data_IF_064283006865
#
_entry.id   IF_064283006865
#
_cell.length_a   1.000
_cell.length_b   1.000
_cell.length_c   1.000
_cell.angle_alpha   90.00
_cell.angle_beta   90.00
_cell.angle_gamma   90.00
#
_symmetry.space_group_name_H-M   'P 1'
#
loop_
_entity.id
_entity.type
_entity.pdbx_description
1 polymer ?
#
# COMPACT_ATOMS: atom_id res chain seq x y z
N UNK A 1 -11.58 -35.21 -25.92
CA UNK A 1 -13.54 -34.75 -24.99
C UNK A 1 -12.90 -34.27 -23.89
N UNK A 2 -12.06 -34.33 -23.34
CA UNK A 2 -11.07 -34.25 -21.76
C UNK A 2 -10.73 -32.56 -21.82
N UNK A 3 -9.75 -32.53 -22.80
CA UNK A 3 -9.26 -30.67 -23.03
C UNK A 3 -10.28 -30.20 -23.69
N UNK A 4 -11.02 -30.76 -24.59
CA UNK A 4 -12.30 -30.09 -25.02
C UNK A 4 -13.51 -29.45 -23.85
N UNK A 5 -13.57 -30.03 -22.94
CA UNK A 5 -14.15 -30.05 -21.77
C UNK A 5 -13.33 -29.45 -20.83
N UNK A 6 -12.76 -29.07 -20.49
CA UNK A 6 -11.70 -28.24 -19.61
C UNK A 6 -11.44 -26.83 -20.35
N UNK A 7 -11.42 -26.33 -21.16
CA UNK A 7 -11.85 -25.53 -22.43
C UNK A 7 -12.96 -24.42 -21.66
N UNK A 8 -14.50 -25.38 -22.31
CA UNK A 8 -15.95 -25.12 -21.81
C UNK A 8 -16.12 -24.89 -20.58
N UNK A 9 -15.23 -25.70 -19.51
CA UNK A 9 -15.90 -25.26 -17.76
C UNK A 9 -14.72 -24.81 -17.32
N UNK A 10 -13.77 -24.03 -17.69
CA UNK A 10 -12.30 -23.47 -17.36
C UNK A 10 -11.71 -24.10 -16.51
N UNK A 11 -12.50 -24.81 -15.48
CA UNK A 11 -11.76 -25.78 -14.04
C UNK A 11 -12.12 -27.13 -14.44
N UNK A 12 -12.00 -28.30 -14.00
CA UNK A 12 -12.06 -29.51 -13.35
C UNK A 12 -11.10 -29.78 -12.62
N UNK A 13 -11.76 -30.65 -11.08
CA UNK A 13 -10.56 -31.56 -10.57
C UNK A 13 -10.15 -32.82 -10.76
N UNK A 14 -9.64 -33.23 -10.70
CA UNK A 14 -8.92 -34.70 -10.73
C UNK A 14 -10.07 -35.88 -10.44
N UNK A 15 -10.69 -35.90 -9.14
CA UNK A 15 -11.90 -36.67 -9.32
C UNK A 15 -12.95 -36.43 -10.02
N UNK A 16 -13.79 -35.26 -10.54
CA UNK A 16 -14.65 -34.66 -11.73
C UNK A 16 -14.18 -35.29 -12.73
N UNK A 17 -12.52 -35.46 -13.50
CA UNK A 17 -12.59 -36.01 -14.65
C UNK A 17 -12.71 -37.66 -14.46
N UNK A 18 -12.15 -37.94 -13.37
CA UNK A 18 -12.26 -39.36 -13.50
C UNK A 18 -13.84 -40.60 -13.02
N UNK A 19 -14.58 -39.28 -12.12
CA UNK A 19 -16.15 -39.86 -12.30
C UNK A 19 -16.61 -39.46 -13.50
N UNK A 20 -15.80 -38.62 -14.35
CA UNK A 20 -16.45 -38.84 -16.23
C UNK A 20 -15.60 -39.68 -16.72
N UNK A 21 -15.03 -40.97 -16.35
CA UNK A 21 -14.36 -41.51 -17.09
C UNK A 21 -13.22 -41.02 -17.95
N UNK A 22 -12.72 -39.86 -18.18
CA UNK A 22 -11.81 -38.77 -18.55
C UNK A 22 -10.83 -38.94 -18.02
N UNK A 23 -9.33 -38.85 -19.19
CA UNK A 23 -7.95 -38.64 -18.75
C UNK A 23 -8.06 -37.59 -17.56
N UNK A 24 -6.69 -37.54 -16.54
CA UNK A 24 -6.49 -36.09 -16.23
C UNK A 24 -5.80 -34.94 -16.90
N UNK A 25 -6.02 -34.18 -17.28
CA UNK A 25 -5.47 -32.91 -18.72
C UNK A 25 -5.54 -31.63 -17.51
N UNK A 26 -4.74 -31.24 -18.31
CA UNK A 26 -4.64 -29.47 -17.62
C UNK A 26 -3.65 -29.25 -16.56
N UNK A 27 -2.78 -28.20 -16.16
CA UNK A 27 -2.51 -27.63 -15.27
C UNK A 27 -2.77 -27.70 -14.16
N UNK A 28 -2.09 -28.26 -13.00
CA UNK A 28 -2.84 -27.96 -11.60
C UNK A 28 -2.65 -26.56 -11.22
N UNK A 29 -3.53 -26.02 -10.71
CA UNK A 29 -3.72 -24.87 -9.91
C UNK A 29 -4.53 -25.01 -8.45
N UNK A 30 -3.25 -24.57 -7.89
CA UNK A 30 -3.63 -25.11 -6.19
C UNK A 30 -3.61 -26.47 -6.10
N UNK A 31 -4.13 -26.90 -5.09
CA UNK A 31 -4.46 -28.18 -4.79
C UNK A 31 -5.90 -28.86 -4.57
N UNK A 32 -5.87 -28.52 -6.59
CA UNK A 32 -7.10 -29.04 -6.49
C UNK A 32 -7.37 -28.99 -7.89
N UNK A 33 -8.24 -27.84 -8.28
CA UNK A 33 -8.84 -27.51 -9.71
C UNK A 33 -7.46 -27.56 -10.78
N UNK A 34 -7.60 -28.28 -12.04
CA UNK A 34 -6.70 -28.35 -13.28
C UNK A 34 -7.82 -27.27 -14.06
N UNK A 35 -7.04 -26.43 -14.72
CA UNK A 35 -7.24 -25.58 -16.19
C UNK A 35 -6.46 -25.78 -17.49
N UNK A 36 -7.25 -25.69 -18.15
CA UNK A 36 -5.80 -26.05 -19.79
C UNK A 36 -5.76 -24.62 -19.92
N UNK A 37 -4.30 -24.90 -20.68
CA UNK A 37 -3.31 -23.67 -20.41
C UNK A 37 -3.74 -22.53 -21.23
N UNK A 38 -4.88 -22.96 -22.18
CA UNK A 38 -4.93 -21.83 -23.37
C UNK A 38 -6.20 -21.02 -22.53
N UNK A 39 -6.91 -21.43 -21.50
CA UNK A 39 -7.96 -20.88 -20.78
C UNK A 39 -7.04 -19.75 -19.67
N UNK A 40 -6.34 -20.48 -18.99
CA UNK A 40 -4.74 -19.60 -17.76
C UNK A 40 -4.50 -18.85 -18.78
N UNK A 41 -3.86 -18.24 -19.92
CA UNK A 41 -3.77 -17.41 -20.64
C UNK A 41 -4.11 -16.61 -20.35
N UNK A 42 -5.66 -16.74 -21.16
CA UNK A 42 -6.38 -15.95 -20.98
C UNK A 42 -7.12 -15.07 -19.77
N UNK A 43 -7.37 -16.54 -19.23
CA UNK A 43 -7.57 -15.37 -17.49
C UNK A 43 -6.33 -14.73 -17.56
N UNK A 44 -5.12 -14.28 -17.18
CA UNK A 44 -3.92 -13.21 -17.30
C UNK A 44 -4.38 -11.88 -18.19
N UNK A 45 -4.57 -12.02 -19.12
CA UNK A 45 -5.02 -11.18 -19.87
C UNK A 45 -6.36 -10.34 -19.33
N UNK A 46 -7.48 -11.27 -19.33
CA UNK A 46 -8.53 -10.47 -18.19
C UNK A 46 -8.13 -10.15 -16.90
N UNK A 47 -7.86 -10.62 -15.95
CA UNK A 47 -7.14 -10.18 -14.52
C UNK A 47 -6.29 -8.91 -14.73
N UNK A 48 -4.93 -8.37 -15.76
CA UNK A 48 -4.88 -7.19 -16.14
C UNK A 48 -5.51 -6.62 -16.45
N UNK A 49 -6.74 -6.30 -17.48
CA UNK A 49 -7.48 -5.56 -17.50
C UNK A 49 -8.86 -5.82 -16.56
N UNK A 50 -8.99 -6.44 -15.93
CA UNK A 50 -9.50 -5.93 -14.43
C UNK A 50 -9.43 -5.21 -13.75
N UNK A 51 -7.82 -5.19 -13.56
CA UNK A 51 -7.14 -4.50 -12.37
C UNK A 51 -7.13 -2.97 -12.75
N UNK A 52 -6.90 -3.14 -14.37
CA UNK A 52 -6.73 -1.71 -14.97
C UNK A 52 -7.86 -0.68 -14.89
N UNK A 53 -9.36 -1.41 -15.21
CA UNK A 53 -10.70 -0.99 -15.14
C UNK A 53 -10.88 -0.48 -13.40
N UNK A 54 -10.46 -1.36 -12.56
CA UNK A 54 -10.65 -1.18 -11.46
C UNK A 54 -9.79 -0.24 -10.92
N UNK A 55 -8.49 0.17 -10.94
CA UNK A 55 -8.04 1.18 -11.20
C UNK A 55 -8.27 2.41 -11.75
N UNK A 56 -8.74 2.51 -12.97
CA UNK A 56 -9.66 3.89 -13.43
C UNK A 56 -11.29 3.98 -12.73
N UNK A 57 -11.83 2.84 -12.12
CA UNK A 57 -13.16 2.99 -11.27
C UNK A 57 -12.87 3.74 -10.02
N UNK A 58 -11.77 2.76 -9.02
CA UNK A 58 -11.31 3.12 -7.49
C UNK A 58 -9.83 3.79 -7.73
N UNK A 59 -9.61 4.73 -8.12
CA UNK A 59 -8.21 5.17 -8.31
C UNK A 59 -8.22 6.02 -6.51
N UNK A 60 -8.39 5.83 -5.93
CA UNK A 60 -8.22 5.88 -4.26
C UNK A 60 -7.92 4.59 -3.84
N UNK A 61 -7.90 2.97 -4.50
CA UNK A 61 -7.89 2.16 -3.80
C UNK A 61 -6.74 1.23 -4.11
N UNK A 62 -5.94 0.87 -3.71
CA UNK A 62 -4.36 0.40 -3.87
C UNK A 62 -4.18 -0.86 -4.72
N UNK A 63 -5.48 -1.34 -5.08
CA UNK A 63 -5.74 -2.57 -5.81
C UNK A 63 -7.37 -3.08 -5.61
N UNK A 64 -7.64 -4.20 -6.69
CA UNK A 64 -8.88 -4.80 -6.41
C UNK A 64 -8.73 -5.77 -5.29
N UNK A 65 -9.80 -5.90 -4.47
CA UNK A 65 -10.02 -7.28 -3.71
C UNK A 65 -9.60 -8.37 -4.26
N UNK A 66 -9.46 -9.47 -3.58
CA UNK A 66 -8.87 -10.87 -4.24
C UNK A 66 -10.38 -11.60 -4.29
N UNK A 67 -11.51 -11.24 -3.03
CA UNK A 67 -12.36 -11.57 -3.73
C UNK A 67 -13.44 -11.20 -4.35
N UNK A 68 -13.09 -9.62 -4.84
CA UNK A 68 -13.80 -9.45 -5.97
C UNK A 68 -13.24 -9.96 -7.47
N UNK A 69 -12.02 -9.93 -7.34
CA UNK A 69 -11.49 -10.72 -8.55
C UNK A 69 -12.36 -11.96 -8.59
N UNK A 70 -11.97 -12.80 -7.57
CA UNK A 70 -12.52 -14.12 -7.75
C UNK A 70 -14.22 -14.36 -8.13
N UNK A 71 -15.12 -13.14 -7.55
CA UNK A 71 -16.75 -13.33 -8.28
C UNK A 71 -16.69 -12.85 -9.69
N UNK A 72 -16.14 -11.57 -10.22
CA UNK A 72 -15.71 -10.96 -11.40
C UNK A 72 -15.00 -12.00 -12.52
N UNK A 73 -14.18 -12.49 -12.25
CA UNK A 73 -13.36 -13.81 -13.30
C UNK A 73 -14.24 -15.05 -12.70
N UNK A 74 -15.05 -15.67 -12.28
CA UNK A 74 -15.57 -16.58 -11.86
C UNK A 74 -14.55 -17.52 -11.62
N UNK A 75 -13.89 -18.07 -10.73
CA UNK A 75 -12.80 -18.57 -9.80
C UNK A 75 -13.08 -19.18 -9.33
N UNK A 76 -12.82 -20.80 -8.58
CA UNK A 76 -12.91 -21.26 -8.24
C UNK A 76 -12.66 -21.42 -6.12
N UNK A 77 -11.81 -20.99 -5.92
CA UNK A 77 -10.98 -20.47 -4.67
C UNK A 77 -10.19 -18.77 -4.67
N UNK A 78 -10.09 -18.57 -3.69
CA UNK A 78 -8.93 -17.11 -4.06
C UNK A 78 -7.60 -17.75 -3.61
N UNK A 79 -7.08 -19.26 -3.55
CA UNK A 79 -5.42 -19.65 -4.02
C UNK A 79 -5.68 -19.75 -5.56
N UNK A 80 -6.84 -19.77 -6.41
CA UNK A 80 -6.55 -19.26 -7.75
C UNK A 80 -6.28 -17.78 -7.87
N UNK A 81 -6.88 -17.20 -7.53
CA UNK A 81 -6.61 -15.48 -7.40
C UNK A 81 -5.11 -15.32 -7.43
N UNK A 82 -4.77 -15.57 -6.40
CA UNK A 82 -2.77 -15.76 -6.00
C UNK A 82 -2.19 -15.85 -7.00
N UNK A 83 -2.76 -17.23 -7.05
CA UNK A 83 -1.53 -18.13 -8.35
C UNK A 83 -2.04 -17.36 -9.81
N UNK A 84 -2.82 -16.54 -9.70
CA UNK A 84 -2.90 -16.34 -10.81
C UNK A 84 -2.15 -15.06 -11.15
N UNK A 85 -2.48 -14.20 -9.53
CA UNK A 85 -1.81 -12.70 -9.58
C UNK A 85 -0.34 -12.92 -9.53
N UNK A 86 -0.16 -13.87 -9.71
CA UNK A 86 1.87 -14.53 -9.35
C UNK A 86 2.17 -14.33 -10.81
N UNK A 87 1.17 -15.41 -11.97
CA UNK A 87 1.48 -15.95 -13.46
C UNK A 87 1.48 -14.26 -14.07
N UNK A 88 0.34 -13.75 -13.40
CA UNK A 88 -0.02 -11.89 -14.33
C UNK A 88 0.91 -11.21 -13.66
N UNK A 89 2.53 -11.39 -12.44
CA UNK A 89 3.42 -10.27 -11.99
C UNK A 89 2.89 -9.53 -11.21
N UNK A 90 1.57 -9.87 -10.81
CA UNK A 90 0.65 -8.69 -9.84
C UNK A 90 1.44 -9.06 -8.70
N UNK A 91 1.29 -8.00 -7.81
CA UNK A 91 1.57 -8.52 -5.97
C UNK A 91 0.26 -8.20 -5.49
N UNK A 92 0.19 -9.53 -4.19
CA UNK A 92 -0.90 -9.78 -3.26
C UNK A 92 -0.53 -9.25 -2.68
N UNK A 93 -1.13 -8.21 -1.91
CA UNK A 93 -0.89 -7.45 -0.75
C UNK A 93 -2.41 -6.71 0.16
N UNK A 94 -2.32 -7.62 1.52
CA UNK A 94 -3.35 -7.47 2.58
C UNK A 94 -4.55 -7.62 1.57
N UNK A 95 -4.56 -8.64 1.10
CA UNK A 95 -5.58 -9.43 0.06
C UNK A 95 -6.25 -8.55 -1.31
N UNK A 96 -5.24 -8.03 -1.69
CA UNK A 96 -5.74 -7.01 -2.61
C UNK A 96 -4.64 -7.83 -3.55
N UNK A 97 -5.26 -7.17 -5.07
CA UNK A 97 -4.17 -7.33 -6.50
C UNK A 97 -4.00 -6.23 -6.35
N UNK A 98 -2.52 -6.29 -6.68
CA UNK A 98 -2.22 -4.48 -7.03
C UNK A 98 -1.49 -4.54 -8.01
N UNK A 99 -1.36 -3.50 -8.96
CA UNK A 99 -0.81 -3.53 -10.47
C UNK A 99 0.57 -3.23 -10.37
N UNK A 100 1.90 -3.34 -10.66
CA UNK A 100 3.16 -3.43 -10.36
C UNK A 100 3.68 -1.78 -10.45
N UNK A 101 4.27 -1.72 -9.76
CA UNK A 101 5.31 -0.22 -9.91
C UNK A 101 4.04 1.19 -9.90
N UNK A 102 2.62 0.48 -9.38
CA UNK A 102 2.08 1.38 -9.51
C UNK A 102 1.76 2.22 -8.10
N UNK A 103 2.77 3.47 -7.39
CA UNK A 103 2.08 4.36 -6.62
C UNK A 103 0.99 4.52 -7.40
N UNK A 104 -0.17 4.30 -6.48
CA UNK A 104 -1.36 4.68 -6.77
C UNK A 104 -1.98 6.35 -7.04
N UNK A 105 -2.23 5.48 -8.66
CA UNK A 105 -2.23 7.21 -9.53
C UNK A 105 -3.38 7.98 -8.46
N UNK A 106 -2.87 9.04 -7.85
CA UNK A 106 -3.87 10.32 -7.33
C UNK A 106 -4.97 10.57 -7.89
N UNK A 107 -6.59 10.59 -8.01
CA UNK A 107 -7.07 11.68 -9.16
C UNK A 107 -6.16 12.61 -9.59
N UNK A 108 -6.17 13.45 -10.35
CA UNK A 108 -5.80 14.65 -10.77
C UNK A 108 -5.91 16.23 -9.68
N UNK A 109 -7.66 16.01 -9.15
CA UNK A 109 -7.75 16.99 -8.12
C UNK A 109 -6.86 16.89 -7.02
N UNK A 110 -6.87 15.67 -6.72
CA UNK A 110 -6.14 15.06 -5.03
C UNK A 110 -4.60 14.69 -5.18
N UNK A 111 -3.62 14.41 -6.74
CA UNK A 111 -2.50 15.12 -6.70
C UNK A 111 -2.36 16.38 -6.90
N UNK A 112 -2.96 17.47 -7.55
CA UNK A 112 -2.88 18.94 -7.48
C UNK A 112 -3.07 19.47 -6.28
N UNK A 113 -4.26 19.08 -5.03
CA UNK A 113 -3.90 19.55 -3.77
C UNK A 113 -2.83 18.81 -2.52
N UNK A 114 -2.25 17.47 -3.10
CA UNK A 114 -1.20 17.03 -2.69
C UNK A 114 -0.13 17.71 -2.86
N UNK A 115 0.46 18.12 -4.29
CA UNK A 115 1.50 19.21 -4.77
C UNK A 115 1.18 20.52 -3.81
N UNK A 116 0.44 21.11 -4.15
CA UNK A 116 -0.01 22.16 -3.14
C UNK A 116 0.39 21.69 -1.54
N UNK A 117 0.26 21.01 -0.95
CA UNK A 117 0.46 21.12 -0.05
C UNK A 117 2.47 20.32 0.36
N UNK A 118 2.33 19.53 -0.85
CA UNK A 118 4.18 19.66 -0.29
C UNK A 118 4.71 20.64 -0.44
N UNK A 119 4.60 21.79 -1.19
CA UNK A 119 5.20 22.64 -1.91
C UNK A 119 5.21 23.72 -0.21
N UNK A 120 4.53 23.85 0.40
CA UNK A 120 4.06 24.68 1.57
C UNK A 120 5.07 23.50 2.40
N UNK A 121 5.35 22.16 2.54
CA UNK A 121 5.95 21.62 3.33
C UNK A 121 7.49 21.44 3.14
N UNK A 122 7.65 21.60 1.86
CA UNK A 122 9.21 22.09 1.26
C UNK A 122 9.88 23.47 2.29
N UNK A 123 8.52 23.78 2.15
CA UNK A 123 9.44 25.52 2.98
C UNK A 123 8.97 25.18 4.08
N UNK A 124 8.53 24.47 4.72
CA UNK A 124 8.21 24.41 6.30
C UNK A 124 8.58 22.89 6.75
N UNK A 125 9.30 22.13 6.87
CA UNK A 125 9.84 20.30 6.66
C UNK A 125 8.17 19.72 7.78
N UNK A 126 8.14 20.97 9.06
CA UNK A 126 7.51 20.16 10.07
C UNK A 126 6.21 20.75 10.66
N UNK A 127 6.26 22.04 9.83
CA UNK A 127 5.04 22.81 10.05
C UNK A 127 3.55 21.55 9.25
N UNK A 128 3.39 20.55 9.89
CA UNK A 128 2.04 19.64 9.47
C UNK A 128 0.60 20.69 9.25
N UNK A 129 -0.10 20.76 7.91
CA UNK A 129 -0.88 21.31 7.99
C UNK A 129 -2.33 20.97 9.10
N UNK A 130 -3.00 22.05 9.30
CA UNK A 130 -4.15 21.93 10.17
C UNK A 130 -5.58 21.40 9.30
N UNK A 131 -6.35 21.17 10.22
CA UNK A 131 -7.93 20.64 9.75
C UNK A 131 -8.22 21.82 8.40
N UNK A 132 -8.16 23.11 9.12
CA UNK A 132 -9.17 24.49 8.40
C UNK A 132 -8.19 24.36 6.62
N UNK A 133 -7.09 24.01 6.81
CA UNK A 133 -6.00 23.97 5.46
C UNK A 133 -6.02 22.54 5.06
N UNK A 134 -6.47 21.85 5.42
CA UNK A 134 -7.13 20.57 4.99
C UNK A 134 -8.35 20.61 4.06
N UNK A 135 -9.09 20.88 4.86
CA UNK A 135 -10.46 21.38 4.37
C UNK A 135 -10.59 22.29 3.14
N UNK A 136 -9.19 23.56 3.19
CA UNK A 136 -9.45 24.37 2.16
C UNK A 136 -8.86 23.84 0.71
N UNK A 137 -7.93 22.52 1.03
CA UNK A 137 -7.19 22.04 0.23
C UNK A 137 -8.32 20.64 -0.78
N UNK A 138 -9.74 20.93 0.39
CA UNK A 138 -9.91 19.39 -0.41
C UNK A 138 -9.57 18.34 -0.10
N UNK A 139 -8.79 18.02 1.14
CA UNK A 139 -7.79 16.72 1.23
C UNK A 139 -8.64 16.17 2.97
N UNK A 140 -9.87 15.29 2.64
CA UNK A 140 -10.56 14.22 3.50
C UNK A 140 -9.50 13.25 3.55
N UNK A 141 -9.89 12.63 4.39
CA UNK A 141 -9.64 11.15 5.22
C UNK A 141 -9.05 10.08 4.21
N UNK A 142 -10.06 9.86 3.21
CA UNK A 142 -9.73 9.24 1.83
C UNK A 142 -8.61 9.33 1.13
N UNK A 143 -8.69 10.84 0.78
CA UNK A 143 -7.69 11.69 0.02
C UNK A 143 -6.10 11.32 0.41
N UNK A 144 -6.14 11.63 1.68
CA UNK A 144 -4.82 11.85 2.34
C UNK A 144 -4.40 10.30 2.66
N UNK A 145 -5.20 9.09 3.01
CA UNK A 145 -5.20 7.82 3.30
C UNK A 145 -4.59 7.59 1.26
N UNK A 146 -4.92 7.56 0.48
CA UNK A 146 -4.26 7.51 -0.95
C UNK A 146 -3.10 8.06 -1.32
N UNK A 147 -2.80 9.41 -0.93
CA UNK A 147 -1.71 10.07 -0.20
C UNK A 147 -0.60 9.42 -0.04
N UNK A 148 -1.36 8.81 1.22
CA UNK A 148 -0.02 8.29 1.91
C UNK A 148 0.58 7.14 1.28
N UNK A 149 -0.92 6.26 0.68
CA UNK A 149 -0.50 4.84 -0.21
C UNK A 149 0.25 5.41 -1.60
N UNK A 150 0.18 6.32 -1.56
CA UNK A 150 0.48 6.43 -2.88
C UNK A 150 1.97 7.15 -2.46
N UNK A 151 2.46 7.06 -1.03
CA UNK A 151 4.08 7.67 -0.97
C UNK A 151 4.59 8.86 -1.35
N UNK A 152 3.21 9.66 -1.31
CA UNK A 152 3.27 10.97 -1.84
C UNK A 152 3.52 12.16 -0.06
N UNK A 153 3.02 11.34 1.04
CA UNK A 153 2.77 12.23 1.82
C UNK A 153 3.45 10.85 2.73
N UNK A 154 3.80 11.20 4.15
CA UNK A 154 3.97 10.20 5.60
C UNK A 154 2.98 10.62 6.41
N UNK A 155 2.29 9.81 6.97
CA UNK A 155 0.92 9.89 8.06
C UNK A 155 2.19 9.55 9.46
N UNK A 156 2.48 10.59 10.45
CA UNK A 156 2.90 10.83 11.33
C UNK A 156 2.04 9.91 12.73
N UNK A 157 0.53 11.16 12.54
CA UNK A 157 -0.44 10.25 13.41
C UNK A 157 -1.62 11.08 12.66
N UNK A 158 -2.65 10.74 13.63
CA UNK A 158 -4.00 11.28 13.53
C UNK A 158 -3.89 13.20 12.97
N UNK A 159 -4.18 13.22 11.95
CA UNK A 159 -4.17 14.85 11.58
C UNK A 159 -2.90 15.40 11.61
N UNK A 160 -1.71 14.51 11.46
CA UNK A 160 -0.51 15.23 11.32
C UNK A 160 0.10 14.29 10.12
N UNK A 161 0.39 15.38 9.22
CA UNK A 161 0.94 14.55 7.69
C UNK A 161 2.56 15.35 7.43
N UNK A 162 3.68 14.81 7.08
CA UNK A 162 4.61 15.25 6.48
C UNK A 162 5.36 14.89 5.30
N UNK A 163 6.03 15.05 4.63
CA UNK A 163 6.93 14.65 3.01
C UNK A 163 7.09 13.23 3.62
N UNK A 164 7.24 12.74 2.59
CA UNK A 164 7.49 11.08 2.68
C UNK A 164 8.97 11.06 3.26
N UNK A 165 9.73 11.77 2.87
CA UNK A 165 11.46 11.54 4.18
C UNK A 165 11.38 12.42 5.39
N UNK A 166 10.17 12.77 6.19
CA UNK A 166 9.99 13.92 7.16
C UNK A 166 10.81 12.68 8.42
N UNK A 167 10.46 11.73 8.57
CA UNK A 167 11.24 11.21 9.42
C UNK A 167 12.47 11.14 9.16
N UNK A 168 13.48 10.52 8.33
CA UNK A 168 14.24 10.70 7.82
C UNK A 168 14.95 12.82 8.46
N UNK A 169 14.66 13.68 7.65
CA UNK A 169 15.04 14.85 8.44
C UNK A 169 14.85 15.23 9.47
N UNK A 170 13.78 14.59 10.05
CA UNK A 170 14.08 15.31 11.79
C UNK A 170 14.88 14.16 12.45
N UNK A 171 15.05 12.72 12.00
CA UNK A 171 16.65 11.80 12.52
C UNK A 171 17.84 13.06 12.39
N UNK A 172 18.10 13.59 11.39
CA UNK A 172 19.37 14.62 10.89
C UNK A 172 19.67 15.78 11.62
N UNK A 173 17.69 16.63 12.07
CA UNK A 173 17.90 17.69 12.97
C UNK A 173 18.46 17.30 14.56
N UNK A 174 17.74 16.54 14.37
CA UNK A 174 18.01 15.71 16.28
C UNK A 174 19.28 15.35 16.40
N UNK A 175 20.04 14.65 15.48
CA UNK A 175 21.32 14.18 15.68
C UNK A 175 22.33 15.27 15.82
N UNK A 176 21.95 16.63 15.48
CA UNK A 176 22.52 17.24 15.79
C UNK A 176 22.74 18.15 16.89
N UNK A 177 21.57 18.37 17.86
CA UNK A 177 21.37 18.13 19.16
C UNK A 177 22.17 17.80 20.16
N UNK A 178 22.83 18.33 21.58
CA UNK A 178 23.51 17.91 22.80
C UNK A 178 22.62 16.93 23.28
N UNK A 179 22.75 15.27 22.87
CA UNK A 179 22.62 14.36 23.40
C UNK A 179 22.79 13.76 24.96
N UNK A 180 21.36 13.46 25.87
CA UNK A 180 19.73 13.19 25.48
C UNK A 180 19.68 15.17 25.02
N UNK A 181 18.40 14.88 24.37
CA UNK A 181 17.64 16.27 24.06
C UNK A 181 16.32 15.81 25.12
N UNK A 182 15.36 16.95 25.12
CA UNK A 182 14.14 17.05 25.99
C UNK A 182 13.00 17.38 24.91
N UNK A 183 12.11 17.17 24.78
CA UNK A 183 10.98 17.28 23.75
C UNK A 183 10.73 18.94 23.81
N UNK A 184 11.55 19.58 24.56
CA UNK A 184 11.49 21.44 24.09
C UNK A 184 12.46 21.61 23.09
N UNK A 185 13.41 20.89 23.15
CA UNK A 185 14.55 21.08 22.31
C UNK A 185 14.10 20.43 20.85
N UNK A 186 14.01 19.24 20.96
CA UNK A 186 13.46 18.94 19.76
C UNK A 186 12.48 19.58 18.91
N UNK A 187 11.46 20.32 19.53
CA UNK A 187 10.56 21.27 19.42
C UNK A 187 11.27 22.69 18.57
N UNK A 188 11.81 23.11 19.15
CA UNK A 188 12.81 24.21 18.85
C UNK A 188 13.90 24.11 17.77
N UNK A 189 14.20 23.09 17.76
CA UNK A 189 15.06 22.75 16.29
C UNK A 189 14.43 22.33 15.28
N UNK A 190 13.52 21.53 15.42
CA UNK A 190 12.24 20.91 14.34
C UNK A 190 11.38 22.78 13.86
N UNK A 191 11.38 23.50 14.55
CA UNK A 191 10.96 24.44 14.81
C UNK A 191 9.32 24.35 14.58
N UNK A 192 8.63 23.32 15.59
CA UNK A 192 7.35 22.48 15.28
C UNK A 192 6.71 23.04 16.56
N UNK A 193 5.57 22.52 16.78
CA UNK A 193 4.68 22.60 17.77
C UNK A 193 4.63 21.27 18.59
N UNK A 194 3.99 21.22 19.58
CA UNK A 194 3.42 20.06 20.53
C UNK A 194 2.78 18.76 19.52
N UNK A 195 2.51 19.48 19.06
CA UNK A 195 0.82 18.62 18.13
C UNK A 195 1.70 17.76 17.12
N UNK A 196 2.86 18.01 17.03
CA UNK A 196 3.73 17.43 15.65
C UNK A 196 5.11 17.32 16.25
N UNK A 197 5.40 17.36 17.35
CA UNK A 197 7.09 16.67 17.66
C UNK A 197 6.88 15.71 18.69
N UNK A 198 5.54 15.61 19.48
CA UNK A 198 5.24 14.37 20.41
C UNK A 198 4.74 13.36 19.44
N UNK A 199 4.35 13.00 18.23
CA UNK A 199 3.86 12.12 17.78
C UNK A 199 5.04 11.60 17.02
N UNK A 200 5.42 12.62 16.07
CA UNK A 200 6.77 12.59 15.18
C UNK A 200 8.08 11.91 16.19
N UNK A 201 8.13 12.10 17.56
CA UNK A 201 9.42 11.72 18.31
C UNK A 201 8.96 10.20 18.74
N UNK A 202 7.93 9.89 18.62
CA UNK A 202 6.96 8.39 19.22
C UNK A 202 7.24 7.68 17.86
N UNK A 203 6.70 8.27 16.28
CA UNK A 203 6.72 7.30 15.33
C UNK A 203 8.43 6.81 15.44
N UNK A 204 9.67 8.74 15.27
CA UNK A 204 10.99 7.68 15.53
C UNK A 204 11.14 6.67 16.44
N UNK A 205 11.09 6.96 18.15
CA UNK A 205 11.18 5.69 18.38
C UNK A 205 10.79 3.98 18.05
N UNK A 206 9.69 4.50 17.62
CA UNK A 206 8.81 2.85 17.13
C UNK A 206 9.87 2.55 15.89
N UNK A 207 10.36 3.60 14.90
CA UNK A 207 11.16 2.92 14.11
C UNK A 207 12.77 3.06 14.89
N UNK A 208 12.77 2.86 15.60
CA UNK A 208 14.16 2.31 16.42
C UNK A 208 15.46 3.81 15.52
N UNK A 209 14.90 4.76 15.38
CA UNK A 209 15.61 5.99 15.04
C UNK A 209 15.85 6.55 16.07
N UNK A 210 15.27 6.92 17.22
CA UNK A 210 15.32 7.86 18.78
C UNK A 210 14.82 6.30 19.25
N UNK A 211 15.91 6.78 21.09
CA UNK A 211 15.27 5.92 21.96
C UNK A 211 14.54 7.04 23.30
N UNK A 212 13.47 6.93 23.71
CA UNK A 212 13.26 7.61 24.80
C UNK A 212 13.78 7.11 26.42
N UNK A 213 14.38 7.74 27.02
CA UNK A 213 15.31 7.30 28.21
C UNK A 213 14.26 7.60 29.52
N UNK A 214 14.42 7.05 31.00
CA UNK A 214 13.55 6.78 32.10
C UNK A 214 13.48 8.38 32.26
N UNK A 215 14.07 9.44 32.04
CA UNK A 215 13.99 10.81 32.86
C UNK A 215 13.52 11.24 31.99
N UNK A 216 12.10 10.61 30.70
CA UNK A 216 11.57 11.38 29.50
C UNK A 216 12.41 12.46 28.34
N UNK A 217 14.03 12.45 28.87
CA UNK A 217 14.86 12.58 27.93
C UNK A 217 14.68 11.72 26.37
N UNK A 218 15.69 12.38 24.90
CA UNK A 218 15.51 11.01 24.19
C UNK A 218 16.90 11.25 23.38
N UNK A 219 17.44 10.42 23.25
CA UNK A 219 18.55 10.42 22.35
C UNK A 219 18.22 9.76 20.90
N UNK A 220 18.86 9.86 19.43
CA UNK A 220 19.04 9.61 18.21
C UNK A 220 19.79 7.95 18.74
N UNK A 221 20.14 7.24 18.11
CA UNK A 221 20.05 5.62 18.08
C UNK A 221 21.15 5.82 17.33
N UNK A 222 22.60 5.63 17.13
CA UNK A 222 23.12 5.63 15.71
C UNK A 222 23.14 4.39 15.33
N UNK A 223 22.99 4.51 14.01
CA UNK A 223 23.35 2.91 13.83
C UNK A 223 24.77 1.74 14.02
N UNK A 224 24.39 0.54 14.74
CA UNK A 224 25.68 -0.19 14.82
C UNK A 224 26.45 -0.38 13.39
N UNK A 225 27.45 0.01 14.00
CA UNK A 225 28.91 0.27 12.95
C UNK A 225 28.92 -1.36 11.96
#
# INVERSE_FOLDING_TARGET
MAEAMLHRRRFATEGELHAMGLPVVGEPVGDGPRVHPGVWRELIGSLRAEIDQWRDDHPLESGMPVEAVRRRLRLPTAGVVERLAGAASLPVVEGRVCSPGSRALLPEPVEAAVAALAAELRAAPFAAPDAARMAELRLGAKELAAAVRAGRLLKVADGVFLLPDGDRRAAEVLGELPQPFTLSQARQALRTTRRVAVPLLELLDRRGVTERLPDSTRRVRTAPA
#
